data_IF_318455303747
#
_entry.id   IF_318455303747
#
_cell.length_a   1.000
_cell.length_b   1.000
_cell.length_c   1.000
_cell.angle_alpha   90.00
_cell.angle_beta   90.00
_cell.angle_gamma   90.00
#
_symmetry.space_group_name_H-M   'P 1'
#
loop_
_entity.id
_entity.type
_entity.pdbx_description
1 polymer ?
#
# COMPACT_ATOMS: atom_id res chain seq x y z
N UNK A 1 -29.67 -39.08 48.96
CA UNK A 1 -28.70 -39.48 48.74
C UNK A 1 -27.40 -38.80 47.49
N UNK A 2 -26.94 -38.38 47.27
CA UNK A 2 -26.66 -37.47 46.52
C UNK A 2 -26.01 -38.50 45.17
N UNK A 3 -26.62 -38.05 43.98
CA UNK A 3 -26.27 -38.63 42.77
C UNK A 3 -24.47 -38.74 42.65
N UNK A 4 -24.08 -38.30 43.08
CA UNK A 4 -22.24 -38.08 43.39
C UNK A 4 -21.83 -39.47 43.75
N UNK A 5 -22.41 -40.42 44.13
CA UNK A 5 -22.26 -41.40 44.38
C UNK A 5 -22.82 -42.55 42.97
N UNK A 6 -23.39 -42.28 42.62
CA UNK A 6 -24.02 -42.94 40.67
C UNK A 6 -23.37 -42.93 40.01
N UNK A 7 -22.29 -41.61 39.64
CA UNK A 7 -21.81 -41.29 37.88
C UNK A 7 -20.33 -41.27 38.76
N UNK A 8 -19.77 -42.15 38.17
CA UNK A 8 -18.04 -42.03 38.09
C UNK A 8 -17.66 -42.09 36.83
N UNK A 9 -15.98 -41.31 36.44
CA UNK A 9 -15.42 -41.28 35.26
C UNK A 9 -14.43 -41.76 35.71
N UNK A 10 -14.19 -42.32 34.32
CA UNK A 10 -12.34 -43.19 34.58
C UNK A 10 -11.99 -42.74 32.47
N UNK A 11 -10.75 -42.59 32.37
CA UNK A 11 -10.55 -42.80 31.38
C UNK A 11 -10.55 -44.60 30.58
N UNK A 12 -10.71 -44.53 29.33
CA UNK A 12 -10.25 -45.57 28.77
C UNK A 12 -9.06 -45.75 28.55
N UNK A 13 -8.81 -47.34 28.30
CA UNK A 13 -7.23 -47.85 28.16
C UNK A 13 -6.60 -47.54 27.10
N UNK A 14 -7.02 -46.32 26.38
CA UNK A 14 -6.09 -45.02 25.40
C UNK A 14 -5.95 -44.15 26.24
N UNK A 15 -6.28 -43.82 27.25
CA UNK A 15 -5.74 -42.60 28.21
C UNK A 15 -6.13 -41.14 27.55
N UNK A 16 -6.84 -41.14 26.37
CA UNK A 16 -7.70 -39.88 25.83
C UNK A 16 -9.31 -39.80 25.72
N UNK A 17 -9.79 -41.10 26.20
CA UNK A 17 -10.98 -40.84 26.10
C UNK A 17 -11.93 -41.00 27.68
N UNK A 18 -12.93 -40.61 28.25
CA UNK A 18 -13.14 -39.98 28.96
C UNK A 18 -14.67 -40.83 29.02
N UNK A 19 -14.63 -42.09 29.98
CA UNK A 19 -15.93 -42.61 29.72
C UNK A 19 -16.51 -42.05 31.26
N UNK A 20 -18.27 -41.78 31.26
CA UNK A 20 -18.83 -41.55 32.00
C UNK A 20 -19.75 -42.99 32.43
N UNK A 21 -19.38 -44.12 33.85
CA UNK A 21 -20.25 -45.16 34.22
C UNK A 21 -20.96 -44.45 34.96
N UNK A 22 -22.49 -44.59 34.64
CA UNK A 22 -23.61 -44.70 34.91
C UNK A 22 -24.26 -46.22 35.78
N UNK A 23 -24.11 -46.27 37.73
CA UNK A 23 -24.71 -47.00 38.04
C UNK A 23 -25.76 -47.03 38.87
N UNK A 24 -26.97 -47.41 38.59
CA UNK A 24 -28.09 -46.81 39.04
C UNK A 24 -29.14 -47.03 40.56
N UNK A 25 -29.08 -45.87 40.79
CA UNK A 25 -29.67 -45.68 42.73
C UNK A 25 -31.06 -46.23 42.40
N UNK A 26 -31.60 -46.38 43.84
CA UNK A 26 -32.84 -46.68 43.79
C UNK A 26 -34.18 -46.15 43.97
N UNK A 27 -33.59 -44.30 43.27
CA UNK A 27 -34.59 -43.46 42.50
C UNK A 27 -34.09 -42.76 41.49
N UNK A 28 -34.60 -43.01 40.10
CA UNK A 28 -34.06 -42.25 39.37
C UNK A 28 -34.18 -40.69 39.39
N UNK A 29 -32.90 -39.88 39.25
CA UNK A 29 -32.77 -38.34 39.50
C UNK A 29 -33.18 -38.01 37.86
N UNK A 30 -33.86 -36.73 38.04
CA UNK A 30 -33.87 -36.08 36.52
C UNK A 30 -32.31 -35.18 36.44
N UNK A 31 -31.43 -35.33 35.78
CA UNK A 31 -30.38 -34.49 35.34
C UNK A 31 -30.15 -34.02 34.07
N UNK A 32 -29.57 -32.91 34.59
CA UNK A 32 -29.92 -31.90 33.23
C UNK A 32 -28.33 -31.63 32.59
N UNK A 33 -28.07 -31.47 31.50
CA UNK A 33 -26.85 -31.48 30.40
C UNK A 33 -26.00 -30.40 32.02
N UNK A 34 -26.65 -29.55 31.60
CA UNK A 34 -26.04 -28.20 32.56
C UNK A 34 -25.13 -28.82 33.69
N UNK A 35 -26.07 -29.37 34.31
CA UNK A 35 -25.21 -29.97 35.82
C UNK A 35 -24.07 -31.08 35.72
N UNK A 36 -24.47 -32.00 33.95
CA UNK A 36 -23.78 -33.11 33.96
C UNK A 36 -21.84 -32.02 33.92
N UNK A 37 -22.47 -31.54 33.11
CA UNK A 37 -21.07 -30.23 32.60
C UNK A 37 -20.65 -29.12 34.04
N UNK A 38 -20.97 -29.06 34.68
CA UNK A 38 -20.61 -28.78 36.28
C UNK A 38 -20.41 -29.61 36.82
N UNK A 39 -20.79 -30.88 36.85
CA UNK A 39 -20.29 -32.15 37.63
C UNK A 39 -18.99 -32.59 37.14
N UNK A 40 -18.85 -33.00 35.56
CA UNK A 40 -17.92 -33.22 34.65
C UNK A 40 -16.66 -32.36 35.38
N UNK A 41 -16.93 -30.58 35.67
CA UNK A 41 -15.94 -29.46 35.65
C UNK A 41 -15.13 -29.39 37.03
N UNK A 42 -16.11 -29.80 38.06
CA UNK A 42 -15.94 -30.18 39.31
C UNK A 42 -15.18 -31.55 39.63
N UNK A 43 -15.12 -32.61 38.94
CA UNK A 43 -14.40 -33.73 38.88
C UNK A 43 -12.80 -33.54 38.34
N UNK A 44 -12.36 -32.61 37.98
CA UNK A 44 -11.29 -32.29 37.14
C UNK A 44 -11.28 -32.52 35.99
N UNK A 45 -11.87 -32.43 35.12
CA UNK A 45 -11.99 -32.79 34.17
C UNK A 45 -12.50 -31.73 32.94
N UNK A 46 -13.19 -30.06 33.58
CA UNK A 46 -13.44 -29.35 32.92
C UNK A 46 -12.52 -28.94 31.96
N UNK A 47 -11.04 -28.82 31.59
CA UNK A 47 -10.21 -28.68 29.89
C UNK A 47 -10.14 -29.60 29.04
N UNK A 48 -11.45 -30.68 29.43
CA UNK A 48 -11.38 -31.87 28.41
C UNK A 48 -12.23 -31.67 27.30
N UNK A 49 -12.54 -32.00 25.72
CA UNK A 49 -12.84 -31.56 25.12
C UNK A 49 -14.54 -32.37 25.03
N UNK A 50 -15.90 -31.81 25.18
CA UNK A 50 -16.84 -32.87 25.82
C UNK A 50 -17.73 -32.73 24.73
N UNK A 51 -18.50 -34.27 24.87
CA UNK A 51 -19.01 -34.33 23.58
C UNK A 51 -20.21 -34.30 23.87
N UNK A 52 -21.16 -33.12 23.79
CA UNK A 52 -22.88 -32.99 23.98
C UNK A 52 -23.60 -34.06 23.85
N UNK A 53 -23.83 -34.64 22.72
CA UNK A 53 -24.30 -35.93 22.55
C UNK A 53 -23.85 -36.95 23.32
N UNK A 54 -22.92 -37.18 24.24
CA UNK A 54 -22.64 -38.11 24.87
C UNK A 54 -23.16 -37.54 26.73
N UNK A 55 -23.03 -36.65 26.79
CA UNK A 55 -23.55 -36.10 27.73
C UNK A 55 -25.55 -35.76 27.93
N UNK A 56 -25.88 -35.63 26.61
CA UNK A 56 -27.17 -36.10 26.62
C UNK A 56 -27.78 -37.55 26.96
N UNK A 57 -26.58 -38.58 26.23
CA UNK A 57 -27.45 -39.57 26.16
C UNK A 57 -26.97 -40.42 27.92
N UNK A 58 -26.36 -40.22 28.53
CA UNK A 58 -25.85 -39.78 29.87
C UNK A 58 -26.87 -39.36 30.73
N UNK A 59 -27.61 -38.26 30.73
CA UNK A 59 -28.85 -37.88 31.35
C UNK A 59 -29.97 -38.38 30.69
N UNK A 60 -30.37 -39.34 29.77
CA UNK A 60 -31.22 -39.80 29.73
C UNK A 60 -31.19 -41.26 29.94
N UNK A 61 -30.11 -41.88 30.05
CA UNK A 61 -29.93 -42.89 30.80
C UNK A 61 -30.08 -43.01 32.79
N UNK A 62 -29.29 -42.05 33.10
CA UNK A 62 -29.62 -41.05 34.26
C UNK A 62 -31.36 -41.10 34.76
N UNK A 63 -32.13 -40.25 34.23
CA UNK A 63 -33.35 -40.24 34.11
C UNK A 63 -34.56 -41.62 34.33
N UNK A 64 -34.19 -42.52 32.83
CA UNK A 64 -34.88 -43.55 32.91
C UNK A 64 -34.45 -44.62 33.88
N UNK A 65 -33.28 -44.97 34.74
CA UNK A 65 -32.72 -45.62 35.75
C UNK A 65 -32.71 -47.04 34.98
N UNK A 66 -32.09 -47.34 33.41
CA UNK A 66 -31.87 -48.21 33.00
C UNK A 66 -30.33 -49.01 34.01
N UNK A 67 -30.31 -50.07 33.21
CA UNK A 67 -28.89 -50.69 33.60
C UNK A 67 -27.62 -50.39 33.59
N UNK A 68 -26.43 -50.54 33.86
CA UNK A 68 -25.20 -49.88 34.29
C UNK A 68 -24.75 -49.75 32.71
N UNK A 69 -24.48 -48.70 32.30
CA UNK A 69 -23.92 -47.94 31.02
C UNK A 69 -22.60 -47.33 31.23
N UNK A 70 -21.93 -47.43 30.19
CA UNK A 70 -20.07 -46.75 29.62
C UNK A 70 -20.82 -45.46 28.95
N UNK A 71 -20.23 -44.41 28.86
CA UNK A 71 -20.83 -43.78 27.49
C UNK A 71 -19.60 -42.89 27.61
N UNK A 72 -18.87 -42.66 26.31
CA UNK A 72 -18.04 -41.06 26.29
C UNK A 72 -18.53 -40.02 26.32
N UNK A 73 -18.08 -39.28 27.49
CA UNK A 73 -18.47 -37.92 27.84
C UNK A 73 -17.74 -36.79 27.70
N UNK A 74 -16.35 -37.28 27.46
CA UNK A 74 -15.20 -36.08 26.85
C UNK A 74 -13.85 -37.08 26.38
N UNK A 75 -12.98 -36.13 25.64
CA UNK A 75 -11.83 -36.77 25.42
C UNK A 75 -10.81 -35.65 25.38
N UNK A 76 -9.19 -35.91 25.60
CA UNK A 76 -8.35 -35.11 25.68
C UNK A 76 -8.24 -35.36 24.18
N UNK A 77 -7.55 -33.63 23.75
CA UNK A 77 -7.28 -33.26 22.14
C UNK A 77 -5.81 -32.06 22.81
N UNK A 78 -4.97 -32.78 21.08
CA UNK A 78 -3.83 -31.82 21.74
C UNK A 78 -3.91 -30.71 20.47
N UNK A 79 -3.33 -29.57 21.01
CA UNK A 79 -3.81 -28.51 20.29
C UNK A 79 -3.21 -28.60 18.42
N UNK A 80 -4.05 -27.99 17.39
CA UNK A 80 -3.90 -28.19 16.41
C UNK A 80 -3.54 -26.83 15.50
N UNK A 81 -2.55 -26.96 14.87
CA UNK A 81 -2.16 -26.04 13.97
C UNK A 81 -2.26 -25.72 12.77
N UNK A 82 -3.29 -25.32 11.81
CA UNK A 82 -3.47 -25.31 10.58
C UNK A 82 -3.07 -23.70 10.10
N UNK A 83 -2.04 -24.38 9.03
CA UNK A 83 -1.43 -23.08 8.03
C UNK A 83 -2.02 -23.32 6.42
N UNK A 84 -2.61 -22.02 6.22
CA UNK A 84 -2.90 -21.79 4.32
C UNK A 84 -1.84 -20.65 4.54
N UNK A 85 -2.32 -20.41 2.37
CA UNK A 85 -1.40 -19.46 1.99
C UNK A 85 -2.31 -19.18 0.90
N UNK A 86 -2.61 -17.96 0.54
CA UNK A 86 -2.79 -17.35 -0.60
C UNK A 86 -2.90 -18.19 -1.84
N UNK A 87 -3.56 -17.71 -2.69
CA UNK A 87 -3.36 -18.07 -3.61
C UNK A 87 -2.21 -17.35 -4.66
N UNK A 88 -1.98 -16.08 -4.69
CA UNK A 88 -1.07 -15.07 -4.57
C UNK A 88 0.44 -15.23 -3.96
N UNK A 89 0.34 -16.09 -3.26
CA UNK A 89 1.33 -16.52 -2.24
C UNK A 89 2.06 -15.03 -1.73
N UNK A 90 0.85 -14.11 -1.73
CA UNK A 90 0.95 -12.97 -0.93
C UNK A 90 0.67 -13.15 0.70
N UNK A 91 0.53 -13.86 1.38
CA UNK A 91 -0.49 -14.00 2.85
C UNK A 91 -0.60 -15.10 3.12
N UNK A 92 -0.06 -15.32 5.13
CA UNK A 92 0.09 -16.82 5.09
C UNK A 92 -0.67 -17.11 5.82
N UNK A 93 -1.72 -17.68 6.49
CA UNK A 93 -2.75 -17.34 7.58
C UNK A 93 -2.07 -18.99 8.56
N UNK A 94 -2.87 -18.35 9.95
CA UNK A 94 -2.75 -19.27 11.00
C UNK A 94 -3.87 -19.67 11.67
N UNK A 95 -4.71 -21.09 11.44
CA UNK A 95 -5.68 -20.97 12.42
C UNK A 95 -4.95 -22.27 13.65
N UNK A 96 -5.46 -21.70 14.83
CA UNK A 96 -4.86 -22.10 15.76
C UNK A 96 -6.37 -23.02 16.86
N UNK A 97 -6.13 -24.52 16.49
CA UNK A 97 -7.08 -25.08 17.87
C UNK A 97 -6.49 -25.48 19.09
N UNK A 98 -7.08 -24.23 19.96
CA UNK A 98 -6.64 -24.93 21.35
C UNK A 98 -7.10 -26.87 21.88
N UNK A 99 -5.71 -26.48 22.91
CA UNK A 99 -5.33 -27.98 23.87
C UNK A 99 -7.03 -27.93 24.58
N UNK A 100 -7.29 -29.40 24.67
CA UNK A 100 -8.24 -29.51 25.51
C UNK A 100 -7.62 -30.75 26.26
N UNK A 101 -7.09 -30.43 27.59
CA UNK A 101 -6.34 -31.55 28.19
C UNK A 101 -5.52 -32.11 27.59
N UNK A 102 -4.86 -31.42 26.31
CA UNK A 102 -3.46 -32.55 25.53
C UNK A 102 -2.65 -31.29 25.88
N UNK A 103 -1.60 -31.40 25.12
CA UNK A 103 -0.28 -30.44 24.78
C UNK A 103 -0.93 -29.43 23.92
N UNK A 104 -0.44 -27.81 24.11
CA UNK A 104 -0.52 -26.84 23.97
C UNK A 104 0.61 -26.93 22.46
N UNK A 105 0.82 -25.82 21.90
CA UNK A 105 1.05 -25.86 20.69
C UNK A 105 2.37 -24.39 21.31
N UNK A 106 3.75 -25.28 21.40
CA UNK A 106 5.12 -24.48 21.74
C UNK A 106 5.31 -23.45 20.64
N UNK A 107 6.65 -22.87 20.71
CA UNK A 107 7.12 -21.87 19.72
C UNK A 107 8.02 -22.72 18.71
N UNK A 108 8.54 -23.84 19.61
CA UNK A 108 9.49 -24.71 18.34
C UNK A 108 8.34 -25.12 17.76
N UNK A 109 7.28 -26.41 18.10
CA UNK A 109 6.64 -26.82 16.75
C UNK A 109 5.64 -25.78 16.03
N UNK A 110 5.56 -25.00 16.73
CA UNK A 110 5.02 -23.87 15.61
C UNK A 110 6.17 -23.12 14.34
N UNK A 111 7.40 -22.80 14.83
CA UNK A 111 8.53 -22.66 13.62
C UNK A 111 8.73 -23.82 12.98
N UNK A 112 8.69 -25.52 13.26
CA UNK A 112 8.86 -26.15 12.85
C UNK A 112 7.80 -26.42 11.74
N UNK A 113 6.35 -25.91 12.01
CA UNK A 113 5.42 -26.07 10.81
C UNK A 113 5.92 -25.40 10.19
N UNK A 114 6.13 -23.83 10.07
CA UNK A 114 6.19 -23.02 9.07
C UNK A 114 7.09 -23.52 8.32
N UNK A 115 8.25 -23.84 8.76
CA UNK A 115 9.31 -24.55 7.97
C UNK A 115 9.30 -25.24 6.99
N UNK A 116 8.38 -26.11 7.45
CA UNK A 116 7.92 -27.80 6.82
C UNK A 116 7.01 -27.13 5.70
N UNK A 117 6.18 -25.82 5.83
CA UNK A 117 5.26 -25.44 4.35
C UNK A 117 6.31 -23.99 3.75
N UNK A 118 7.76 -23.87 4.25
CA UNK A 118 8.63 -23.16 3.35
C UNK A 118 8.34 -21.28 3.27
N UNK A 119 7.17 -21.05 4.65
CA UNK A 119 6.79 -19.87 4.97
C UNK A 119 8.30 -19.35 5.65
N UNK A 120 8.89 -18.54 5.14
CA UNK A 120 9.96 -17.51 5.90
C UNK A 120 10.82 -16.44 5.21
N UNK A 121 9.42 -15.71 4.60
CA UNK A 121 9.53 -14.24 4.40
C UNK A 121 8.12 -13.42 5.12
N UNK A 122 8.19 -12.06 5.67
CA UNK A 122 7.28 -10.94 6.07
C UNK A 122 6.55 -11.89 7.43
N UNK A 123 7.08 -12.80 8.11
CA UNK A 123 6.65 -13.17 9.52
C UNK A 123 5.93 -12.32 10.21
N UNK A 124 4.95 -11.76 10.79
CA UNK A 124 4.34 -11.10 11.72
C UNK A 124 4.49 -11.38 13.02
N UNK A 125 5.75 -10.78 13.72
CA UNK A 125 5.95 -11.41 14.93
C UNK A 125 5.33 -10.83 16.19
N UNK A 126 4.63 -9.79 16.00
CA UNK A 126 3.73 -9.43 16.87
C UNK A 126 2.29 -10.59 16.84
N UNK A 127 2.05 -10.67 15.91
CA UNK A 127 0.49 -11.29 15.59
C UNK A 127 0.51 -12.98 16.31
N UNK A 128 2.04 -13.60 15.83
CA UNK A 128 2.44 -15.07 15.95
C UNK A 128 2.95 -15.07 17.36
N UNK A 129 3.28 -13.77 18.68
CA UNK A 129 3.31 -14.14 19.71
C UNK A 129 1.81 -13.83 20.56
N UNK A 130 1.04 -13.22 20.43
CA UNK A 130 -0.35 -12.94 20.39
C UNK A 130 -1.16 -14.06 20.40
N UNK A 131 -1.06 -14.67 19.03
CA UNK A 131 -1.36 -16.06 19.00
C UNK A 131 -0.70 -17.26 19.83
N UNK A 132 0.17 -17.38 19.84
CA UNK A 132 0.81 -18.50 20.84
C UNK A 132 0.57 -18.05 22.50
N UNK A 133 0.20 -17.18 22.73
CA UNK A 133 -0.15 -16.68 23.85
C UNK A 133 -1.80 -16.87 24.31
N UNK A 134 -2.51 -16.45 23.64
CA UNK A 134 -3.97 -16.80 23.63
C UNK A 134 -4.07 -18.32 23.46
N UNK A 135 -3.38 -19.03 22.52
CA UNK A 135 -3.42 -20.48 22.53
C UNK A 135 -4.48 -20.94 21.78
N UNK A 136 -5.23 -19.32 21.01
CA UNK A 136 -6.26 -20.37 19.91
C UNK A 136 -6.51 -18.86 18.85
N UNK A 137 -6.45 -19.24 17.31
CA UNK A 137 -6.89 -18.52 16.47
C UNK A 137 -7.61 -18.58 15.49
N UNK A 138 -8.37 -17.85 14.71
CA UNK A 138 -8.87 -17.93 13.69
C UNK A 138 -8.22 -17.05 11.85
N UNK A 139 -8.12 -17.86 11.22
CA UNK A 139 -7.45 -16.88 9.77
C UNK A 139 -6.46 -15.88 10.47
N UNK A 140 -5.47 -15.88 11.45
CA UNK A 140 -4.92 -14.66 11.97
C UNK A 140 -3.86 -14.98 10.62
N UNK A 141 -3.55 -13.30 10.54
CA UNK A 141 -2.28 -13.28 9.43
C UNK A 141 -0.84 -13.33 9.72
N UNK A 142 -0.14 -14.35 9.48
CA UNK A 142 1.61 -14.73 10.50
C UNK A 142 2.54 -14.22 9.34
N UNK A 143 2.23 -14.04 7.91
CA UNK A 143 2.86 -13.60 7.41
C UNK A 143 2.71 -12.75 6.06
N UNK A 144 3.50 -11.69 5.64
CA UNK A 144 2.97 -11.01 4.44
C UNK A 144 3.94 -10.81 3.80
N UNK A 145 3.88 -11.18 2.18
CA UNK A 145 4.57 -10.73 1.21
C UNK A 145 4.93 -9.35 0.83
N UNK A 146 5.94 -9.19 0.02
CA UNK A 146 6.23 -7.99 -0.53
C UNK A 146 5.73 -7.40 -1.89
N UNK A 147 4.57 -6.27 -2.32
CA UNK A 147 4.27 -6.63 -3.71
C UNK A 147 5.49 -5.82 -3.93
N UNK A 148 6.07 -5.93 -5.53
CA UNK A 148 7.27 -5.13 -6.58
C UNK A 148 6.76 -4.21 -6.65
N UNK A 149 7.42 -3.15 -6.46
CA UNK A 149 7.15 -1.78 -7.05
C UNK A 149 7.74 -1.27 -8.65
N UNK A 150 7.20 -0.72 -9.51
CA UNK A 150 7.49 -0.48 -10.64
C UNK A 150 8.34 0.89 -10.84
N UNK A 151 9.56 0.70 -11.51
CA UNK A 151 10.07 1.85 -11.94
C UNK A 151 9.51 3.21 -12.48
N UNK A 152 10.21 4.25 -11.96
CA UNK A 152 9.92 5.23 -12.48
C UNK A 152 10.40 5.64 -13.97
N UNK A 153 9.09 5.80 -14.75
CA UNK A 153 9.30 6.28 -16.17
C UNK A 153 10.46 7.60 -15.90
N UNK A 154 11.08 7.51 -17.06
CA UNK A 154 12.42 8.91 -17.66
C UNK A 154 11.15 9.83 -18.02
N UNK A 155 11.23 11.13 -17.24
CA UNK A 155 10.82 12.34 -17.24
C UNK A 155 11.42 13.69 -17.77
N UNK A 156 10.89 14.42 -18.12
CA UNK A 156 11.27 15.82 -18.54
C UNK A 156 11.07 17.00 -18.17
N UNK A 157 11.75 17.79 -17.48
CA UNK A 157 11.60 18.59 -16.71
C UNK A 157 12.00 20.42 -17.14
N UNK A 158 10.97 21.15 -17.37
CA UNK A 158 11.56 22.35 -17.47
C UNK A 158 12.06 22.93 -16.80
N UNK A 159 13.62 23.64 -17.19
CA UNK A 159 13.95 24.52 -16.04
C UNK A 159 13.94 25.85 -16.07
N UNK A 160 13.65 26.31 -17.46
CA UNK A 160 13.42 27.95 -17.16
C UNK A 160 11.61 27.88 -17.02
N UNK A 161 11.29 29.17 -16.63
CA UNK A 161 9.95 28.98 -16.06
C UNK A 161 8.75 29.60 -17.15
N UNK A 162 7.44 29.09 -17.08
CA UNK A 162 6.18 29.16 -17.57
C UNK A 162 5.93 30.01 -16.46
N UNK A 163 6.19 31.34 -17.04
CA UNK A 163 5.93 32.65 -15.91
C UNK A 163 4.54 32.78 -16.26
N UNK A 164 3.48 32.19 -15.31
CA UNK A 164 2.60 32.55 -14.68
C UNK A 164 1.69 33.97 -14.31
N UNK A 165 3.01 34.64 -14.70
CA UNK A 165 2.44 36.09 -14.30
C UNK A 165 1.98 36.86 -15.67
N UNK A 166 2.48 36.30 -16.58
CA UNK A 166 1.64 36.94 -18.15
C UNK A 166 0.38 37.24 -17.87
N UNK A 167 -0.16 38.56 -17.53
CA UNK A 167 -1.32 39.16 -17.79
C UNK A 167 -1.34 39.45 -16.67
N UNK A 168 -0.53 39.46 -15.04
CA UNK A 168 -0.69 40.33 -13.72
C UNK A 168 0.01 41.34 -13.84
N UNK A 169 -0.60 42.43 -13.78
CA UNK A 169 -0.22 43.63 -13.04
C UNK A 169 0.33 43.22 -12.05
N UNK A 170 1.58 44.02 -12.17
CA UNK A 170 2.76 44.74 -10.88
C UNK A 170 2.18 45.29 -10.02
N UNK A 171 1.81 44.87 -8.08
CA UNK A 171 1.52 45.54 -7.58
C UNK A 171 2.49 46.21 -6.03
N UNK A 172 2.97 47.19 -6.58
CA UNK A 172 4.17 47.77 -5.51
C UNK A 172 3.93 47.77 -4.11
N UNK A 173 4.51 48.14 -3.12
CA UNK A 173 4.52 47.76 -1.54
C UNK A 173 3.17 48.80 -1.47
N UNK A 174 3.07 49.85 -1.69
CA UNK A 174 2.30 51.37 -1.33
C UNK A 174 1.20 50.63 -1.67
N UNK A 175 0.67 49.43 -2.54
CA UNK A 175 -0.82 49.43 -2.96
C UNK A 175 -0.89 50.10 -4.66
N UNK A 176 -0.25 50.51 -4.57
CA UNK A 176 0.04 51.04 -6.44
C UNK A 176 0.21 49.72 -7.53
N UNK A 177 -0.72 49.92 -8.48
CA UNK A 177 -0.84 49.06 -9.19
C UNK A 177 -0.62 48.87 -10.62
N UNK A 178 0.27 48.63 -11.06
CA UNK A 178 1.06 49.07 -12.65
C UNK A 178 0.66 48.01 -13.66
N UNK A 179 -0.81 48.76 -14.30
CA UNK A 179 -1.49 47.83 -15.39
C UNK A 179 -0.45 47.69 -16.38
N UNK A 180 1.19 48.30 -16.82
CA UNK A 180 1.37 48.89 -18.19
C UNK A 180 3.01 47.60 -18.04
N UNK A 181 2.85 47.24 -16.70
CA UNK A 181 4.04 45.87 -16.72
C UNK A 181 3.38 44.67 -16.39
N UNK A 182 2.84 43.71 -16.95
CA UNK A 182 1.85 42.67 -17.04
C UNK A 182 2.95 41.26 -17.55
N UNK A 183 4.19 41.71 -16.97
CA UNK A 183 4.84 40.40 -16.82
C UNK A 183 6.07 40.48 -18.21
N UNK A 184 7.47 40.18 -17.81
CA UNK A 184 8.17 40.16 -19.42
C UNK A 184 8.05 38.79 -19.99
N UNK A 185 8.46 39.00 -21.12
CA UNK A 185 8.25 37.41 -22.17
C UNK A 185 9.29 37.00 -21.61
N UNK A 186 9.27 35.54 -20.80
CA UNK A 186 10.66 34.99 -20.64
C UNK A 186 11.71 34.40 -21.88
N UNK A 187 12.52 35.29 -22.01
CA UNK A 187 13.83 35.16 -22.87
C UNK A 187 14.63 34.29 -22.24
N UNK A 188 15.74 33.45 -22.99
CA UNK A 188 16.60 32.69 -22.72
C UNK A 188 18.14 33.72 -23.61
N UNK A 189 19.13 33.43 -22.59
CA UNK A 189 20.56 33.43 -23.28
C UNK A 189 21.12 32.57 -23.67
N UNK A 190 22.18 31.98 -24.49
CA UNK A 190 23.12 31.38 -24.52
C UNK A 190 23.95 31.07 -23.52
N UNK A 191 23.60 29.51 -23.43
CA UNK A 191 23.98 28.44 -22.29
C UNK A 191 23.47 28.72 -21.01
N UNK A 192 22.14 28.47 -21.17
CA UNK A 192 20.81 28.62 -20.44
C UNK A 192 20.43 27.41 -20.69
N UNK A 193 20.23 26.94 -19.27
CA UNK A 193 19.51 25.11 -18.67
C UNK A 193 18.38 25.48 -19.06
N UNK A 194 17.61 24.53 -20.37
CA UNK A 194 16.25 24.79 -20.82
C UNK A 194 15.27 23.49 -19.96
N UNK A 195 15.82 22.36 -20.24
CA UNK A 195 15.25 20.84 -20.18
C UNK A 195 16.25 19.92 -19.45
N UNK A 196 15.80 19.63 -18.30
CA UNK A 196 16.40 18.22 -17.88
C UNK A 196 15.70 16.81 -18.04
N UNK A 197 16.19 16.01 -18.41
CA UNK A 197 15.89 14.61 -18.78
C UNK A 197 15.96 14.13 -17.27
N UNK A 198 15.38 13.57 -16.76
CA UNK A 198 15.49 11.83 -15.37
C UNK A 198 15.22 10.88 -15.96
N UNK A 199 16.43 10.17 -15.30
CA UNK A 199 16.68 9.06 -16.20
C UNK A 199 15.20 8.03 -15.48
N UNK A 200 14.98 6.74 -15.98
CA UNK A 200 14.07 6.42 -15.93
C UNK A 200 15.24 5.21 -14.72
N UNK A 201 13.88 4.46 -13.84
CA UNK A 201 14.37 3.57 -12.42
C UNK A 201 13.85 2.11 -13.11
N UNK A 202 14.64 1.65 -12.29
CA UNK A 202 14.83 0.19 -11.78
C UNK A 202 13.80 -0.15 -11.07
N UNK A 203 12.81 -0.88 -11.16
CA UNK A 203 11.72 -1.36 -10.47
C UNK A 203 12.05 -2.18 -9.07
N UNK A 204 11.91 -2.07 -7.96
CA UNK A 204 11.73 -2.95 -6.75
C UNK A 204 11.70 -3.82 -6.90
N UNK A 205 11.74 -5.73 -6.65
CA UNK A 205 11.49 -7.01 -6.68
C UNK A 205 10.43 -6.60 -5.22
N UNK A 206 9.95 -8.07 -5.74
CA UNK A 206 9.00 -8.17 -4.44
C UNK A 206 9.24 -9.75 -3.97
N UNK A 207 8.25 -10.11 -2.98
CA UNK A 207 8.99 -11.37 -2.39
C UNK A 207 7.54 -11.77 -1.99
N UNK A 208 6.99 -13.39 -2.36
CA UNK A 208 6.25 -13.81 -1.54
C UNK A 208 6.44 -14.45 -0.39
N UNK A 209 5.49 -14.69 0.59
CA UNK A 209 6.11 -15.76 1.91
C UNK A 209 6.92 -16.65 1.86
N UNK A 210 6.36 -16.97 0.70
CA UNK A 210 7.77 -18.30 0.59
C UNK A 210 9.41 -17.92 -0.12
N UNK A 211 9.29 -16.79 0.06
CA UNK A 211 10.82 -15.97 -0.21
C UNK A 211 11.05 -15.95 -1.62
N UNK A 212 9.80 -16.45 -2.44
CA UNK A 212 10.28 -15.93 -4.34
C UNK A 212 9.79 -14.86 -4.33
N UNK A 213 11.25 -14.84 -5.29
CA UNK A 213 10.91 -13.59 -6.08
C UNK A 213 9.68 -13.05 -6.96
N UNK A 214 9.31 -11.80 -6.93
CA UNK A 214 8.61 -11.26 -7.90
C UNK A 214 9.35 -10.48 -8.58
N UNK A 215 9.22 -10.30 -9.70
CA UNK A 215 9.83 -9.14 -10.72
C UNK A 215 9.11 -8.00 -10.74
N UNK A 216 9.65 -7.00 -10.81
CA UNK A 216 9.48 -5.51 -11.06
C UNK A 216 9.46 -5.26 -12.20
N UNK A 217 8.24 -4.43 -12.92
CA UNK A 217 8.50 -3.55 -14.13
C UNK A 217 9.19 -2.39 -14.01
N UNK A 218 10.60 -2.25 -14.85
CA UNK A 218 11.36 -1.45 -15.21
C UNK A 218 10.55 0.05 -15.64
N UNK A 219 11.19 0.91 -15.26
CA UNK A 219 10.79 2.73 -15.94
C UNK A 219 11.06 2.35 -17.57
N UNK A 220 10.35 3.06 -18.24
CA UNK A 220 10.33 3.36 -19.30
C UNK A 220 11.40 4.46 -19.53
N UNK A 221 12.33 3.91 -20.31
CA UNK A 221 13.62 5.23 -21.23
C UNK A 221 12.46 6.17 -22.16
N UNK A 222 13.11 7.24 -22.49
CA UNK A 222 12.75 8.21 -23.37
C UNK A 222 13.72 9.25 -23.78
N UNK A 223 14.11 8.84 -24.64
CA UNK A 223 14.75 10.23 -25.78
C UNK A 223 14.66 11.26 -26.08
N UNK A 224 15.38 12.17 -25.63
CA UNK A 224 15.12 13.40 -25.98
C UNK A 224 14.82 13.73 -27.50
N UNK A 225 13.11 14.05 -27.62
CA UNK A 225 12.78 14.34 -29.09
C UNK A 225 13.95 15.03 -30.09
N UNK A 226 13.17 15.53 -31.20
CA UNK A 226 14.15 15.77 -32.75
C UNK A 226 14.02 17.23 -31.69
N UNK A 227 15.42 17.70 -31.90
CA UNK A 227 15.58 19.50 -31.32
C UNK A 227 16.91 19.63 -33.08
N UNK A 228 16.42 20.95 -32.93
CA UNK A 228 17.29 21.72 -34.41
C UNK A 228 18.24 22.53 -33.60
N UNK A 229 18.80 23.41 -34.68
CA UNK A 229 20.33 24.18 -34.05
C UNK A 229 20.17 25.28 -33.08
N UNK A 230 19.17 25.44 -32.15
CA UNK A 230 18.97 26.31 -31.61
C UNK A 230 18.55 25.75 -29.90
N UNK A 231 19.12 24.83 -30.01
CA UNK A 231 19.55 24.02 -28.72
C UNK A 231 20.11 23.39 -28.58
N UNK A 232 21.59 22.85 -27.78
CA UNK A 232 22.44 21.48 -27.94
C UNK A 232 22.53 21.33 -26.03
N UNK A 233 22.52 19.27 -26.50
CA UNK A 233 23.02 18.97 -25.25
C UNK A 233 24.70 19.48 -24.54
N UNK A 234 24.04 20.08 -23.23
CA UNK A 234 25.18 20.18 -22.75
C UNK A 234 26.38 19.64 -22.83
N UNK A 235 27.71 19.79 -22.84
CA UNK A 235 28.92 19.14 -23.12
C UNK A 235 29.54 18.03 -22.13
N UNK A 236 29.17 18.67 -20.48
CA UNK A 236 28.90 17.92 -19.34
C UNK A 236 28.74 17.18 -18.64
N UNK A 237 26.94 17.47 -19.32
CA UNK A 237 25.80 16.70 -19.01
C UNK A 237 24.78 15.95 -19.86
N UNK A 238 24.99 14.88 -19.89
CA UNK A 238 24.10 14.44 -20.76
C UNK A 238 22.82 14.42 -20.88
N UNK A 239 22.50 14.70 -19.47
CA UNK A 239 20.96 14.81 -19.27
C UNK A 239 20.06 16.15 -19.91
N UNK A 240 21.00 17.12 -19.79
CA UNK A 240 20.57 18.90 -19.87
C UNK A 240 20.92 19.14 -21.32
N UNK A 241 19.80 19.87 -21.48
CA UNK A 241 19.66 20.45 -22.98
C UNK A 241 19.87 22.03 -22.74
N UNK A 242 20.83 22.77 -22.97
CA UNK A 242 21.10 24.34 -22.74
C UNK A 242 20.62 24.76 -24.39
N UNK A 243 20.44 26.26 -23.79
CA UNK A 243 20.37 27.06 -25.09
C UNK A 243 21.63 27.45 -26.27
N UNK A 244 21.38 27.25 -27.60
CA UNK A 244 22.56 27.44 -28.42
C UNK A 244 22.42 29.37 -29.01
N UNK A 245 21.05 29.56 -28.84
CA UNK A 245 20.90 31.10 -28.99
C UNK A 245 19.96 31.47 -27.95
N UNK A 246 20.25 32.89 -27.88
CA UNK A 246 18.92 33.57 -27.33
C UNK A 246 17.84 33.73 -27.80
N UNK A 247 16.77 33.83 -26.87
CA UNK A 247 15.46 33.80 -27.97
C UNK A 247 14.13 33.37 -26.95
N UNK A 248 13.41 33.04 -27.60
CA UNK A 248 12.02 32.53 -26.55
C UNK A 248 11.84 30.87 -26.97
N UNK A 249 11.95 30.34 -25.20
CA UNK A 249 11.93 28.81 -25.55
C UNK A 249 10.31 28.50 -25.43
N UNK A 250 10.35 26.97 -26.90
CA UNK A 250 9.53 26.66 -26.54
C UNK A 250 9.38 25.07 -26.53
N UNK A 251 8.51 24.61 -25.13
CA UNK A 251 8.56 23.14 -25.36
C UNK A 251 7.61 22.47 -25.63
N UNK A 252 8.38 21.29 -26.36
CA UNK A 252 7.56 20.07 -26.35
C UNK A 252 7.54 19.13 -25.18
N UNK A 253 6.81 17.71 -25.56
CA UNK A 253 6.61 16.79 -24.27
C UNK A 253 8.28 16.43 -23.63
N UNK A 254 9.39 16.02 -24.73
CA UNK A 254 11.09 15.92 -24.67
C UNK A 254 11.49 16.57 -25.88
N UNK A 255 11.62 17.91 -26.14
CA UNK A 255 12.25 18.52 -26.91
C UNK A 255 11.84 20.18 -26.65
N UNK A 256 13.27 20.51 -26.52
CA UNK A 256 12.72 22.24 -26.53
C UNK A 256 13.26 23.33 -27.66
N UNK A 257 12.89 24.36 -28.23
CA UNK A 257 13.66 25.10 -29.38
C UNK A 257 13.43 26.51 -28.56
N UNK A 258 14.49 27.12 -29.35
CA UNK A 258 14.90 29.13 -28.88
C UNK A 258 14.48 29.40 -30.18
N UNK A 259 13.57 30.15 -30.55
CA UNK A 259 13.13 31.17 -31.57
C UNK A 259 13.57 32.68 -31.24
N UNK A 260 14.38 33.05 -32.07
CA UNK A 260 14.98 34.32 -31.97
C UNK A 260 14.16 35.96 -32.47
N UNK A 261 12.83 35.39 -32.92
CA UNK A 261 11.37 36.53 -33.23
C UNK A 261 10.57 36.10 -31.83
N UNK A 262 9.98 36.99 -31.48
CA UNK A 262 8.82 37.23 -30.79
C UNK A 262 8.02 38.07 -32.07
N UNK A 263 6.75 37.41 -31.82
CA UNK A 263 5.61 38.00 -33.07
C UNK A 263 4.56 37.71 -31.92
N UNK A 264 3.76 39.03 -32.32
CA UNK A 264 2.73 39.32 -31.68
C UNK A 264 1.52 40.16 -32.33
N UNK A 265 0.46 39.65 -32.15
CA UNK A 265 -0.83 40.33 -32.60
C UNK A 265 -1.46 41.80 -32.57
N UNK A 266 -0.29 42.69 -32.22
CA UNK A 266 -0.84 44.32 -31.45
C UNK A 266 0.09 44.47 -30.08
N UNK A 267 0.07 45.37 -29.76
CA UNK A 267 0.27 45.99 -27.99
C UNK A 267 -0.70 46.65 -27.56
N UNK A 268 -1.71 46.72 -26.47
CA UNK A 268 -2.83 46.76 -25.71
C UNK A 268 -2.42 46.64 -24.16
N UNK A 269 -3.54 47.35 -23.85
CA UNK A 269 -3.74 47.27 -22.48
C UNK A 269 -3.61 46.08 -21.63
N UNK A 270 -3.90 44.98 -22.44
CA UNK A 270 -3.88 43.29 -22.29
C UNK A 270 -2.32 42.71 -22.15
N UNK A 271 -1.54 43.31 -23.11
CA UNK A 271 -0.03 42.69 -23.31
C UNK A 271 0.81 43.61 -22.53
N UNK A 272 0.75 45.12 -22.37
CA UNK A 272 1.13 45.69 -21.31
C UNK A 272 3.26 46.00 -22.29
N UNK A 273 3.93 46.85 -21.74
CA UNK A 273 4.82 47.08 -21.64
C UNK A 273 5.98 45.59 -22.21
N UNK A 274 6.31 45.64 -22.87
CA UNK A 274 7.44 44.60 -24.08
C UNK A 274 8.98 45.50 -23.90
N UNK A 275 9.38 44.13 -22.98
CA UNK A 275 11.02 43.96 -23.52
C UNK A 275 11.65 42.66 -23.33
N UNK A 276 11.96 42.55 -24.79
CA UNK A 276 12.48 41.67 -25.33
C UNK A 276 14.18 41.65 -26.17
N UNK A 277 14.91 40.68 -25.80
CA UNK A 277 16.34 40.68 -25.95
C UNK A 277 16.11 39.53 -27.14
N UNK A 278 15.64 40.38 -28.55
CA UNK A 278 15.47 39.94 -29.72
C UNK A 278 14.88 40.17 -30.47
N UNK A 279 14.83 39.82 -31.42
CA UNK A 279 13.49 40.49 -32.66
C UNK A 279 12.05 40.57 -32.77
N UNK A 280 11.68 42.00 -32.72
CA UNK A 280 10.08 41.88 -32.59
C UNK A 280 9.23 41.94 -33.95
N UNK A 281 8.32 40.97 -34.07
CA UNK A 281 7.54 41.26 -35.19
C UNK A 281 5.82 41.40 -34.74
N UNK A 282 5.22 42.84 -34.88
CA UNK A 282 3.85 43.14 -34.42
C UNK A 282 2.69 43.11 -35.60
N UNK A 283 2.16 42.53 -35.33
CA UNK A 283 1.02 42.03 -37.17
C UNK A 283 -0.15 42.77 -36.79
N UNK A 284 -0.15 43.92 -35.65
CA UNK A 284 -1.48 44.56 -35.40
C UNK A 284 -0.97 45.96 -34.81
N UNK A 285 -2.04 47.10 -34.23
CA UNK A 285 -2.01 48.57 -33.69
C UNK A 285 -1.35 48.24 -32.45
N UNK A 286 -0.24 49.18 -32.08
CA UNK A 286 -0.06 49.73 -30.70
C UNK A 286 -0.63 50.74 -30.02
N UNK A 287 -1.30 50.62 -28.98
CA UNK A 287 -2.55 51.64 -28.45
C UNK A 287 -1.29 52.99 -27.72
N UNK A 288 -1.61 54.16 -28.01
CA UNK A 288 -1.33 54.85 -27.22
C UNK A 288 -0.69 54.80 -25.65
N UNK A 289 0.48 54.84 -25.62
CA UNK A 289 0.81 54.77 -23.67
C UNK A 289 1.62 54.04 -23.49
N UNK A 290 1.75 52.58 -24.50
CA UNK A 290 2.71 51.80 -24.02
C UNK A 290 3.85 51.70 -25.01
N UNK A 291 5.01 50.75 -24.26
CA UNK A 291 6.26 51.05 -24.81
C UNK A 291 6.51 49.85 -25.34
N UNK A 292 7.33 49.33 -26.63
CA UNK A 292 8.20 48.47 -26.91
C UNK A 292 9.28 48.77 -26.91
N UNK A 293 10.51 47.68 -26.36
CA UNK A 293 11.85 47.68 -26.24
C UNK A 293 12.09 46.67 -26.90
N UNK A 294 13.09 46.55 -27.83
CA UNK A 294 13.84 45.48 -28.67
C UNK A 294 15.28 45.62 -28.46
N UNK A 295 16.30 44.32 -28.17
CA UNK A 295 17.73 44.66 -28.34
C UNK A 295 17.73 44.40 -29.97
N UNK A 296 17.10 43.73 -31.06
CA UNK A 296 17.17 43.64 -32.10
C UNK A 296 15.80 44.42 -33.08
N UNK A 297 15.76 43.52 -33.93
CA UNK A 297 15.15 44.67 -35.00
C UNK A 297 13.23 44.77 -34.70
N UNK A 298 12.94 45.96 -34.59
CA UNK A 298 11.43 45.90 -34.37
C UNK A 298 10.65 46.15 -35.77
N UNK A 299 9.93 45.42 -36.40
CA UNK A 299 8.69 45.48 -37.64
C UNK A 299 7.37 45.33 -36.80
N UNK A 300 6.44 46.41 -37.18
CA UNK A 300 5.43 46.63 -37.28
C UNK A 300 4.67 46.82 -38.62
N UNK A 301 3.45 45.62 -38.34
CA UNK A 301 2.47 45.48 -39.52
C UNK A 301 1.31 45.44 -39.06
N UNK A 302 1.65 47.43 -38.82
CA UNK A 302 -0.17 47.91 -38.06
C UNK A 302 0.14 49.36 -38.28
N UNK A 303 -0.97 50.22 -37.33
CA UNK A 303 -1.50 51.62 -37.09
C UNK A 303 -0.64 51.72 -35.89
N UNK A 304 0.38 52.12 -35.37
CA UNK A 304 1.13 53.02 -34.43
C UNK A 304 0.27 54.45 -33.76
N UNK A 305 0.17 54.33 -32.97
CA UNK A 305 -0.58 55.50 -32.02
C UNK A 305 -0.07 56.01 -31.27
N UNK A 306 0.36 57.53 -31.78
CA UNK A 306 1.66 58.48 -30.99
C UNK A 306 0.43 59.51 -30.10
#
# INVERSE_FOLDING_TARGET
MAIADTVTFAFHDDGQTLLARYAPAEAPETVSRGWLRHFLTNAGHGELFVFEAGLDALAAACTAGTDPVEIPVAERRDAELQLSISPDGMAAYATLIPAYGGTPIDELRFHGDLYNVSICFGLQAETIRDLLRTGEATEAVIAVGRQPEPGKNASFEQLVGQNDTRGKPKVFEDGTVDFYDLGTVVSVDIGDALLRKHEATDGEPGSTVLGEPIASLPGRDALFGPMGDSVEVSPTDPLLVVAARGGLPRFGRSWVKVEPILIMQGLDLSTGNIHFDGNVIVNGPIQAGLSLWAAGDIVIEGVVEA
#
